data_IF_702339279085
#
_entry.id   IF_702339279085
#
_cell.length_a   1.000
_cell.length_b   1.000
_cell.length_c   1.000
_cell.angle_alpha   90.00
_cell.angle_beta   90.00
_cell.angle_gamma   90.00
#
_symmetry.space_group_name_H-M   'P 1'
#
loop_
_entity.id
_entity.type
_entity.pdbx_description
1 polymer ?
#
# COMPACT_ATOMS: atom_id res chain seq x y z
N UNK A 1 -5.61 7.10 -30.67
CA UNK A 1 -4.75 5.57 -31.61
C UNK A 1 -5.68 4.32 -31.19
N UNK A 2 -5.63 2.85 -31.56
CA UNK A 2 -6.22 2.12 -31.01
C UNK A 2 -5.54 1.19 -29.78
N UNK A 3 -4.28 1.30 -29.62
CA UNK A 3 -3.63 0.99 -29.34
C UNK A 3 -3.25 1.47 -27.93
N UNK A 4 -3.55 3.00 -27.72
CA UNK A 4 -3.25 3.49 -26.24
C UNK A 4 -3.84 3.19 -25.26
N UNK A 5 -3.70 2.72 -23.60
CA UNK A 5 -4.06 2.26 -22.74
C UNK A 5 -5.57 3.25 -22.26
N UNK A 6 -6.73 2.28 -22.12
CA UNK A 6 -7.31 3.60 -21.42
C UNK A 6 -6.54 4.81 -20.57
N UNK A 7 -6.58 4.43 -19.35
CA UNK A 7 -5.86 5.66 -19.10
C UNK A 7 -4.29 5.58 -18.85
N UNK A 8 -3.62 6.77 -19.22
CA UNK A 8 -2.10 6.98 -19.15
C UNK A 8 -1.95 6.91 -17.84
N UNK A 9 -0.09 5.85 -17.71
CA UNK A 9 0.67 6.16 -16.43
C UNK A 9 0.88 7.50 -16.30
N UNK A 10 1.37 7.91 -15.58
CA UNK A 10 1.77 9.60 -15.01
C UNK A 10 2.69 9.56 -13.92
N UNK A 11 4.02 9.65 -13.82
CA UNK A 11 5.09 9.53 -12.77
C UNK A 11 5.54 11.03 -12.24
N UNK A 12 5.89 10.50 -10.49
CA UNK A 12 5.52 11.61 -9.69
C UNK A 12 7.10 11.07 -8.99
N UNK A 13 7.62 12.10 -8.11
CA UNK A 13 8.77 12.18 -7.16
C UNK A 13 9.34 10.59 -7.26
N UNK A 14 9.66 9.99 -5.95
CA UNK A 14 10.83 8.81 -5.85
C UNK A 14 9.57 7.56 -6.79
N UNK A 15 9.52 7.42 -8.13
CA UNK A 15 8.80 6.72 -9.35
C UNK A 15 7.41 6.04 -9.10
N UNK A 16 6.94 7.00 -8.39
CA UNK A 16 5.12 6.96 -7.77
C UNK A 16 4.52 6.55 -9.18
N UNK A 17 3.80 5.41 -9.51
CA UNK A 17 3.45 5.29 -11.02
C UNK A 17 1.85 5.40 -10.57
N UNK A 18 1.41 6.72 -11.18
CA UNK A 18 -0.26 6.84 -11.12
C UNK A 18 -0.80 6.17 -12.58
N UNK A 19 -2.01 5.70 -12.62
CA UNK A 19 -3.24 5.42 -13.57
C UNK A 19 -2.10 3.75 -14.11
N UNK A 20 -2.07 3.88 -15.47
CA UNK A 20 -2.07 2.31 -16.69
C UNK A 20 -3.24 1.40 -16.07
N UNK A 21 -4.22 1.86 -15.63
CA UNK A 21 -5.32 0.78 -15.09
C UNK A 21 -6.23 0.55 -16.21
N UNK A 22 -6.62 -0.60 -15.98
CA UNK A 22 -7.82 -1.31 -17.29
C UNK A 22 -9.13 -1.69 -17.09
N UNK A 23 -9.19 -2.23 -15.56
CA UNK A 23 -10.36 -2.33 -14.99
C UNK A 23 -11.43 -2.04 -14.26
N UNK A 24 -12.38 -2.67 -13.47
CA UNK A 24 -13.61 -2.13 -12.79
C UNK A 24 -13.53 -2.49 -11.85
N UNK A 25 -13.34 -4.47 -11.65
CA UNK A 25 -13.30 -4.62 -10.54
C UNK A 25 -12.02 -6.06 -10.54
N UNK A 26 -11.60 -6.08 -9.27
CA UNK A 26 -10.08 -6.32 -9.28
C UNK A 26 -10.21 -8.37 -9.22
N UNK A 27 -10.83 -8.94 -8.94
CA UNK A 27 -11.35 -9.70 -9.92
C UNK A 27 -11.64 -10.51 -11.25
N UNK A 28 -11.79 -9.04 -12.23
CA UNK A 28 -11.95 -9.37 -13.52
C UNK A 28 -10.21 -9.59 -13.67
N UNK A 29 -9.44 -8.90 -13.35
CA UNK A 29 -7.54 -8.45 -13.21
C UNK A 29 -7.36 -7.98 -12.29
N UNK A 30 -5.88 -8.28 -11.98
CA UNK A 30 -5.42 -7.27 -10.66
C UNK A 30 -5.22 -5.55 -11.03
N UNK A 31 -5.81 -4.84 -10.23
CA UNK A 31 -4.88 -3.42 -10.19
C UNK A 31 -3.89 -3.37 -9.63
N UNK A 32 -2.94 -2.38 -10.76
CA UNK A 32 -1.60 -2.72 -10.78
C UNK A 32 -0.87 -1.34 -9.85
N UNK A 33 -1.07 -0.43 -10.04
CA UNK A 33 -0.68 0.82 -9.42
C UNK A 33 -1.29 1.18 -8.11
N UNK A 34 -0.72 1.02 -6.98
CA UNK A 34 -1.41 1.07 -5.51
C UNK A 34 -1.69 2.67 -5.16
N UNK A 35 -2.77 3.49 -4.40
CA UNK A 35 -3.01 4.58 -4.71
C UNK A 35 -1.72 5.22 -3.67
N UNK A 36 -1.25 6.28 -4.45
CA UNK A 36 -0.60 6.81 -3.70
C UNK A 36 -1.39 8.15 -2.19
N UNK A 37 -0.49 7.84 -1.22
CA UNK A 37 -1.38 8.01 0.34
C UNK A 37 -0.45 9.33 0.29
N UNK A 38 -0.89 10.73 0.66
CA UNK A 38 -0.33 11.88 1.07
C UNK A 38 -0.35 12.69 2.23
N UNK A 39 0.38 13.02 2.67
CA UNK A 39 0.10 13.84 4.62
C UNK A 39 0.02 15.30 3.52
N UNK A 40 -1.06 16.03 3.98
CA UNK A 40 -1.41 17.17 4.38
C UNK A 40 -0.50 18.00 4.82
N UNK A 41 0.57 19.04 4.79
CA UNK A 41 1.24 19.86 5.51
C UNK A 41 0.34 21.45 4.98
N UNK A 42 0.00 22.32 5.66
CA UNK A 42 -0.33 23.43 5.51
C UNK A 42 0.89 24.38 5.15
N UNK A 43 0.71 25.40 4.87
CA UNK A 43 1.72 27.11 4.97
C UNK A 43 1.27 28.11 5.61
N UNK A 44 -0.16 27.90 6.00
CA UNK A 44 -0.31 28.74 7.08
C UNK A 44 -0.56 28.43 8.99
N UNK A 45 0.36 27.28 8.90
CA UNK A 45 0.47 26.71 10.08
C UNK A 45 1.84 27.70 10.69
N UNK A 46 2.49 27.98 11.66
CA UNK A 46 3.82 28.14 12.20
C UNK A 46 4.69 27.09 12.29
N UNK A 47 5.90 27.52 11.97
CA UNK A 47 7.10 26.73 11.85
C UNK A 47 7.62 25.60 12.92
N UNK A 48 7.69 25.56 14.42
CA UNK A 48 7.22 25.26 14.65
C UNK A 48 5.89 23.78 14.54
N UNK A 49 4.92 23.97 14.39
CA UNK A 49 3.53 23.38 14.05
C UNK A 49 3.74 22.79 12.83
N UNK A 50 4.59 23.08 11.99
CA UNK A 50 5.34 22.40 10.85
C UNK A 50 6.15 21.24 11.06
N UNK A 51 7.22 21.88 11.69
CA UNK A 51 8.11 20.77 12.63
C UNK A 51 7.85 19.72 13.11
N UNK A 52 6.75 20.11 13.89
CA UNK A 52 5.98 18.66 14.79
C UNK A 52 5.49 17.85 14.02
N UNK A 53 4.51 18.14 12.56
CA UNK A 53 4.00 17.43 11.96
C UNK A 53 5.38 16.55 10.81
N UNK A 54 6.02 17.19 10.65
CA UNK A 54 7.43 16.63 10.04
C UNK A 54 8.07 15.84 10.52
N UNK A 55 8.20 15.77 11.89
CA UNK A 55 8.83 14.72 12.98
C UNK A 55 7.52 13.17 13.15
N UNK A 56 6.21 13.56 12.96
CA UNK A 56 5.41 12.80 12.73
C UNK A 56 5.55 12.14 11.07
N UNK A 57 5.26 12.51 10.67
CA UNK A 57 5.92 12.15 9.11
C UNK A 57 6.59 11.23 8.88
N UNK A 58 8.07 11.43 9.54
CA UNK A 58 9.21 10.78 9.36
C UNK A 58 9.02 9.06 9.83
N UNK A 59 8.14 8.98 11.39
CA UNK A 59 7.96 7.84 11.64
C UNK A 59 7.30 7.09 10.84
N UNK A 60 6.26 7.15 9.62
CA UNK A 60 5.26 6.59 8.83
C UNK A 60 5.38 5.37 8.32
N UNK A 61 6.38 4.58 8.90
CA UNK A 61 6.63 3.58 8.29
C UNK A 61 6.27 2.33 9.08
N UNK A 62 5.78 0.84 8.45
CA UNK A 62 5.07 0.39 8.81
C UNK A 62 6.16 -0.78 8.66
N UNK A 63 6.45 -2.20 9.48
CA UNK A 63 6.62 -3.76 8.92
C UNK A 63 5.46 -4.58 9.02
N UNK A 64 4.65 -5.27 8.29
CA UNK A 64 3.33 -5.82 8.37
C UNK A 64 3.28 -7.28 7.67
N UNK A 65 3.46 -8.17 8.08
CA UNK A 65 3.60 -9.72 7.46
C UNK A 65 4.53 -9.50 6.27
N UNK A 66 5.84 -9.50 6.71
CA UNK A 66 7.25 -9.57 6.02
C UNK A 66 6.73 -8.26 5.12
N UNK A 67 5.81 -7.30 4.78
CA UNK A 67 5.85 -6.20 3.60
C UNK A 67 6.22 -4.93 4.30
N UNK A 68 6.83 -4.02 3.99
CA UNK A 68 7.06 -2.76 4.48
C UNK A 68 6.13 -2.00 3.59
N UNK A 69 5.65 -1.03 4.28
CA UNK A 69 5.04 0.17 4.15
C UNK A 69 5.28 1.03 4.30
N UNK A 70 5.59 2.42 3.80
CA UNK A 70 5.73 3.27 3.67
C UNK A 70 5.01 4.29 3.01
N UNK A 71 5.00 5.73 3.73
CA UNK A 71 4.65 6.82 3.33
C UNK A 71 4.71 7.64 1.62
N UNK A 72 3.92 7.69 0.94
CA UNK A 72 4.40 7.92 -0.61
C UNK A 72 4.78 9.73 -0.71
N UNK A 73 4.15 10.13 0.09
CA UNK A 73 4.02 11.81 -0.20
C UNK A 73 4.02 12.73 0.95
N UNK A 74 4.23 13.69 0.70
CA UNK A 74 3.71 15.16 1.35
C UNK A 74 3.39 16.01 0.52
N UNK A 75 1.90 16.28 1.10
CA UNK A 75 1.43 17.42 0.02
C UNK A 75 1.03 18.86 0.77
N UNK A 76 2.15 20.11 0.43
CA UNK A 76 2.33 21.15 0.75
C UNK A 76 1.30 22.34 0.31
N UNK A 77 0.25 22.67 0.92
CA UNK A 77 -0.95 23.15 0.01
C UNK A 77 -1.27 24.66 1.02
N UNK A 78 -0.72 25.81 0.01
CA UNK A 78 -0.94 26.92 0.05
C UNK A 78 -2.30 27.76 0.61
N UNK A 79 -2.77 28.29 1.63
CA UNK A 79 -3.40 28.64 2.32
C UNK A 79 -3.19 30.01 3.20
N UNK A 80 -2.63 30.48 3.11
CA UNK A 80 -1.70 31.65 3.57
C UNK A 80 -1.90 32.92 2.73
N UNK A 81 -1.87 32.64 1.31
CA UNK A 81 -2.23 33.93 0.31
C UNK A 81 -0.79 34.60 0.14
N UNK A 82 0.36 33.85 0.19
CA UNK A 82 1.68 34.25 0.51
C UNK A 82 2.20 33.58 -0.21
N UNK A 83 3.08 33.88 -1.52
CA UNK A 83 3.88 32.98 -2.37
C UNK A 83 4.90 32.87 -1.99
N UNK A 84 5.81 33.85 -0.66
CA UNK A 84 7.47 33.82 -0.23
C UNK A 84 7.02 32.55 0.91
N UNK A 85 5.62 32.35 1.87
CA UNK A 85 5.64 31.62 2.44
C UNK A 85 5.34 30.50 2.09
N UNK A 86 4.52 30.29 1.17
CA UNK A 86 4.79 28.55 0.01
C UNK A 86 6.13 28.19 -0.13
N UNK A 87 6.76 29.03 -0.97
CA UNK A 87 8.22 28.74 -1.60
C UNK A 87 8.88 28.11 0.55
N UNK A 88 8.92 28.99 0.79
CA UNK A 88 9.86 28.85 2.47
C UNK A 88 9.77 27.13 2.66
N UNK A 89 7.58 27.16 2.94
CA UNK A 89 7.61 26.03 3.39
C UNK A 89 7.74 24.93 2.71
N UNK A 90 8.22 24.72 1.29
CA UNK A 90 8.04 23.83 0.56
C UNK A 90 9.47 23.68 0.54
N UNK A 91 10.52 24.68 0.40
CA UNK A 91 11.66 24.36 0.81
C UNK A 91 12.02 23.59 2.07
N UNK A 92 11.06 24.10 3.48
CA UNK A 92 11.34 23.46 4.69
C UNK A 92 11.07 21.97 4.66
N UNK A 93 9.79 21.62 3.89
CA UNK A 93 9.52 20.15 4.04
C UNK A 93 10.17 19.11 2.83
N UNK A 94 11.02 19.64 1.80
CA UNK A 94 11.55 19.44 1.14
C UNK A 94 12.40 18.97 1.84
N UNK A 95 13.66 19.48 2.67
CA UNK A 95 15.19 19.65 4.07
C UNK A 95 14.81 18.39 4.54
N UNK A 96 13.05 18.57 5.04
CA UNK A 96 13.17 17.56 6.77
C UNK A 96 12.74 16.14 5.68
N UNK A 97 12.40 15.97 4.08
CA UNK A 97 11.92 14.50 4.14
C UNK A 97 11.77 14.09 2.95
N UNK A 98 12.52 12.93 2.29
CA UNK A 98 13.00 12.26 1.18
C UNK A 98 11.70 11.99 0.48
N UNK A 99 11.00 11.84 1.05
CA UNK A 99 8.82 11.43 0.43
C UNK A 99 8.80 11.98 -0.94
N UNK A 100 7.94 11.56 -1.87
CA UNK A 100 7.41 12.57 -2.60
C UNK A 100 6.57 13.57 -2.45
N UNK A 101 7.21 14.77 -3.30
CA UNK A 101 5.96 15.97 -2.86
C UNK A 101 5.22 16.35 -3.48
N UNK A 102 3.91 17.03 -3.25
CA UNK A 102 2.86 17.66 -4.02
C UNK A 102 2.72 19.43 -3.59
N UNK A 103 2.99 20.12 -4.67
CA UNK A 103 2.71 21.05 -4.21
C UNK A 103 1.40 22.08 -4.96
N UNK A 104 0.48 22.56 -3.73
CA UNK A 104 -0.63 22.41 -4.06
C UNK A 104 -1.63 24.15 -3.95
N UNK A 105 -1.42 25.12 -5.05
CA UNK A 105 -1.93 26.37 -4.65
C UNK A 105 -2.58 26.34 -6.49
N UNK A 106 -3.40 27.30 -6.44
CA UNK A 106 -4.36 27.97 -7.59
C UNK A 106 -3.73 29.40 -8.10
N UNK A 107 -2.21 29.67 -6.82
CA UNK A 107 -1.72 30.95 -7.35
C UNK A 107 -0.66 30.63 -8.26
N UNK A 108 -0.56 31.34 -9.54
CA UNK A 108 0.73 30.99 -9.85
C UNK A 108 2.04 31.45 -9.32
N UNK A 109 1.81 32.43 -9.07
CA UNK A 109 2.98 33.13 -8.53
C UNK A 109 3.79 32.38 -7.34
N UNK A 110 2.78 31.75 -6.37
CA UNK A 110 3.28 30.75 -5.42
C UNK A 110 4.45 29.53 -6.22
N UNK A 111 3.50 29.04 -7.32
CA UNK A 111 3.87 27.55 -7.54
C UNK A 111 5.27 27.94 -8.59
N UNK A 112 5.50 29.60 -9.11
CA UNK A 112 7.06 29.79 -10.08
C UNK A 112 7.56 29.81 -8.56
N UNK A 113 7.43 30.55 -7.56
CA UNK A 113 8.29 30.91 -6.58
C UNK A 113 8.91 29.03 -5.75
N UNK A 114 7.94 28.49 -5.74
CA UNK A 114 7.98 27.17 -4.54
C UNK A 114 8.70 26.25 -6.16
N UNK A 115 8.10 25.86 -7.12
CA UNK A 115 8.70 24.73 -7.77
C UNK A 115 10.20 24.52 -8.34
N UNK A 116 11.03 25.86 -8.65
CA UNK A 116 12.31 25.42 -9.19
C UNK A 116 13.43 25.18 -7.95
N UNK A 117 13.34 25.34 -6.47
CA UNK A 117 13.69 24.82 -5.88
C UNK A 117 13.61 23.35 -5.57
N UNK A 118 12.59 22.02 -6.03
CA UNK A 118 12.19 20.91 -5.96
C UNK A 118 11.93 20.50 -7.32
N UNK A 119 12.09 20.81 -8.35
CA UNK A 119 11.96 20.71 -9.49
C UNK A 119 12.61 18.90 -9.76
N UNK A 120 13.68 19.10 -9.29
CA UNK A 120 14.80 18.02 -9.52
C UNK A 120 14.16 16.72 -9.07
N UNK A 121 13.04 16.82 -7.65
CA UNK A 121 11.99 15.97 -7.49
C UNK A 121 11.06 15.47 -8.15
N UNK A 122 11.04 16.23 -8.85
CA UNK A 122 9.78 15.66 -9.82
C UNK A 122 8.37 16.00 -9.02
N UNK A 123 8.14 16.97 -8.52
CA UNK A 123 7.13 17.12 -7.80
C UNK A 123 5.57 16.89 -8.95
N UNK A 124 4.44 16.84 -7.84
CA UNK A 124 3.23 16.17 -8.49
C UNK A 124 2.78 17.98 -8.18
N UNK A 125 2.52 18.90 -9.25
CA UNK A 125 1.56 20.39 -8.95
C UNK A 125 0.80 20.78 -9.56
N UNK A 126 -0.12 21.72 -9.09
CA UNK A 126 -1.71 21.53 -9.00
C UNK A 126 -1.81 22.99 -8.25
N UNK A 127 -2.81 23.59 -8.27
CA UNK A 127 -4.10 23.00 -9.44
C UNK A 127 -4.15 23.78 -10.68
N UNK A 128 -4.22 23.82 -11.81
CA UNK A 128 -4.70 24.39 -13.25
C UNK A 128 -5.96 24.40 -13.21
N UNK A 129 -6.47 25.37 -13.16
CA UNK A 129 -8.17 25.83 -13.28
C UNK A 129 -8.14 26.45 -14.58
N UNK A 130 -9.80 26.91 -15.04
CA UNK A 130 -9.92 27.21 -15.87
C UNK A 130 -9.34 29.02 -16.19
N UNK A 131 -9.17 29.39 -14.99
CA UNK A 131 -8.55 30.80 -15.07
C UNK A 131 -7.36 31.04 -15.05
N UNK A 132 -6.34 29.65 -14.66
CA UNK A 132 -4.88 30.04 -14.95
C UNK A 132 -4.35 28.74 -15.48
N UNK A 133 -5.25 27.78 -16.57
CA UNK A 133 -4.59 26.70 -16.51
C UNK A 133 -3.28 26.46 -17.55
N UNK A 134 -3.04 27.58 -18.68
CA UNK A 134 -2.21 27.74 -19.60
C UNK A 134 -0.79 27.75 -19.20
N UNK A 135 -0.87 28.91 -17.87
CA UNK A 135 0.74 29.32 -17.42
C UNK A 135 0.86 27.98 -16.53
N UNK A 136 0.37 27.56 -15.40
CA UNK A 136 0.43 26.17 -14.74
C UNK A 136 0.68 25.26 -15.56
N UNK A 137 0.28 25.03 -16.83
CA UNK A 137 0.59 23.72 -17.67
C UNK A 137 1.91 24.16 -18.62
N UNK A 138 1.96 25.69 -19.10
CA UNK A 138 3.36 25.64 -19.45
C UNK A 138 4.10 25.75 -18.59
N UNK A 139 4.10 25.87 -16.73
CA UNK A 139 5.48 25.81 -15.88
C UNK A 139 5.71 24.35 -15.61
N UNK A 140 4.42 23.68 -15.70
CA UNK A 140 4.55 22.21 -15.45
C UNK A 140 5.68 21.40 -16.90
N UNK A 141 5.46 22.30 -17.75
CA UNK A 141 5.85 21.33 -18.94
C UNK A 141 7.49 22.15 -19.34
N UNK A 142 8.11 23.17 -18.22
CA UNK A 142 9.34 23.23 -18.40
C UNK A 142 10.41 22.93 -17.30
N UNK A 143 9.31 22.53 -16.34
CA UNK A 143 9.97 21.56 -15.37
C UNK A 143 9.74 20.33 -15.57
N UNK A 144 9.36 20.03 -16.41
CA UNK A 144 8.87 18.44 -16.65
C UNK A 144 8.08 17.15 -15.87
N UNK A 145 7.58 18.12 -15.22
CA UNK A 145 6.80 17.62 -13.66
C UNK A 145 5.25 17.21 -13.77
N UNK A 146 4.33 16.67 -13.50
CA UNK A 146 3.14 16.02 -13.80
C UNK A 146 2.12 17.11 -13.12
N UNK A 147 1.04 17.71 -13.51
CA UNK A 147 -0.12 18.87 -13.33
C UNK A 147 -1.27 18.06 -13.12
N UNK A 148 -1.55 18.72 -12.10
CA UNK A 148 -3.47 18.46 -11.59
C UNK A 148 -3.71 19.54 -12.20
N UNK A 149 -4.83 18.78 -12.98
CA UNK A 149 -6.36 19.54 -13.98
C UNK A 149 -7.63 19.38 -12.99
N UNK A 150 -8.13 20.78 -12.45
CA UNK A 150 -9.22 21.13 -11.49
C UNK A 150 -10.22 21.65 -12.25
N UNK A 151 -11.58 20.95 -12.22
CA UNK A 151 -12.47 22.18 -12.23
C UNK A 151 -14.10 21.41 -11.79
N UNK A 152 -14.89 22.21 -11.25
CA UNK A 152 -16.20 21.22 -10.68
C UNK A 152 -16.84 20.97 -11.66
N UNK A 153 -17.16 19.49 -11.46
CA UNK A 153 -18.25 18.87 -12.03
C UNK A 153 -17.60 17.91 -13.20
N UNK A 154 -17.56 16.69 -14.00
CA UNK A 154 -17.16 16.53 -15.20
C UNK A 154 -17.42 16.73 -15.77
N UNK A 155 -18.50 17.56 -16.73
CA UNK A 155 -18.24 18.30 -17.80
C UNK A 155 -17.28 19.59 -18.03
N UNK A 156 -17.38 20.49 -17.16
CA UNK A 156 -16.14 21.14 -16.91
C UNK A 156 -14.74 20.63 -17.28
N UNK A 157 -14.55 19.57 -16.25
CA UNK A 157 -13.16 19.25 -16.04
C UNK A 157 -12.67 18.37 -17.31
N UNK A 158 -13.61 17.64 -18.19
CA UNK A 158 -13.91 17.15 -19.41
C UNK A 158 -13.53 18.15 -20.98
N UNK A 159 -13.62 19.43 -20.52
CA UNK A 159 -13.47 20.91 -21.48
C UNK A 159 -12.50 21.46 -21.19
N UNK A 160 -12.00 21.50 -19.78
CA UNK A 160 -10.35 22.16 -18.91
C UNK A 160 -9.57 20.96 -19.66
N UNK A 161 -9.90 19.90 -19.72
CA UNK A 161 -8.72 19.06 -20.30
C UNK A 161 -8.33 18.83 -21.20
N UNK A 162 -9.45 18.64 -22.39
CA UNK A 162 -9.53 19.27 -24.10
C UNK A 162 -8.64 20.05 -24.07
N UNK A 163 -8.98 21.42 -23.68
CA UNK A 163 -8.12 22.65 -23.82
C UNK A 163 -6.38 22.63 -23.25
N UNK A 164 -6.38 21.79 -21.97
CA UNK A 164 -5.21 21.69 -21.66
C UNK A 164 -4.16 20.84 -22.45
N UNK A 165 -4.64 19.63 -22.66
CA UNK A 165 -4.13 18.89 -24.43
C UNK A 165 -3.51 19.29 -25.28
N UNK A 166 -4.46 20.78 -25.54
CA UNK A 166 -3.80 21.57 -26.56
C UNK A 166 -2.30 22.02 -26.65
N UNK A 167 -1.96 22.45 -25.16
CA UNK A 167 -0.76 22.93 -25.13
C UNK A 167 0.39 22.25 -25.04
N UNK A 168 0.48 20.71 -25.76
CA UNK A 168 1.36 19.77 -25.91
C UNK A 168 2.19 18.93 -24.85
N UNK A 169 1.68 19.29 -23.65
CA UNK A 169 1.66 18.61 -22.15
C UNK A 169 0.48 17.50 -21.94
N UNK A 170 1.02 16.13 -21.45
CA UNK A 170 -0.70 15.50 -21.05
C UNK A 170 0.53 14.62 -20.39
N UNK A 171 1.20 15.05 -19.34
CA UNK A 171 1.13 14.68 -17.67
C UNK A 171 0.14 15.03 -16.90
N UNK A 172 -0.87 14.40 -16.61
CA UNK A 172 -2.22 14.85 -15.99
C UNK A 172 -2.44 14.06 -14.91
N UNK A 173 -3.01 14.84 -14.12
CA UNK A 173 -3.71 14.52 -12.76
C UNK A 173 -5.02 15.11 -12.51
N UNK A 174 -6.11 14.60 -12.56
CA UNK A 174 -7.54 15.06 -12.86
C UNK A 174 -8.26 15.07 -10.98
N UNK A 175 -8.52 15.78 -10.60
CA UNK A 175 -9.13 16.43 -9.57
C UNK A 175 -10.88 17.28 -9.78
N UNK A 176 -11.79 16.20 -9.83
CA UNK A 176 -13.06 16.47 -10.03
C UNK A 176 -14.02 17.54 -9.35
N UNK A 177 -13.22 17.96 -8.49
CA UNK A 177 -13.95 19.28 -7.45
C UNK A 177 -14.70 19.10 -6.32
N UNK A 178 -14.97 17.90 -6.50
CA UNK A 178 -15.67 17.54 -5.40
C UNK A 178 -15.35 17.06 -3.99
N UNK A 179 -16.23 17.89 -2.79
CA UNK A 179 -15.70 17.31 -1.76
C UNK A 179 -16.55 16.73 -1.11
N UNK A 180 -17.55 16.18 -0.95
CA UNK A 180 -18.53 15.64 -0.46
C UNK A 180 -18.49 14.15 -1.29
N UNK A 181 -18.64 12.99 0.29
CA UNK A 181 -17.67 11.85 0.26
C UNK A 181 -18.49 10.80 -1.29
N UNK A 182 -20.01 11.07 -1.04
CA UNK A 182 -20.77 9.98 -2.29
C UNK A 182 -20.49 10.80 -3.45
N UNK A 183 -20.75 11.93 -3.26
CA UNK A 183 -20.59 12.92 -4.82
C UNK A 183 -18.80 12.39 -5.60
N UNK A 184 -17.56 12.26 -4.59
CA UNK A 184 -16.32 12.00 -5.34
C UNK A 184 -16.61 10.64 -5.22
N UNK A 185 -16.91 9.83 -4.31
CA UNK A 185 -17.20 7.89 -4.65
C UNK A 185 -17.75 7.74 -6.29
N UNK A 186 -19.09 8.95 -6.94
CA UNK A 186 -19.83 8.56 -7.91
C UNK A 186 -18.92 9.14 -9.14
N UNK A 187 -18.05 10.66 -9.07
CA UNK A 187 -17.25 11.50 -10.35
C UNK A 187 -15.76 10.47 -10.19
N UNK A 188 -15.24 9.70 -9.04
CA UNK A 188 -13.84 8.58 -9.80
C UNK A 188 -14.93 7.31 -10.34
N UNK A 189 -16.07 7.03 -9.76
CA UNK A 189 -16.69 5.60 -10.67
C UNK A 189 -16.95 6.30 -12.16
N UNK A 190 -17.63 7.45 -12.44
CA UNK A 190 -17.60 7.63 -13.86
C UNK A 190 -16.43 7.97 -14.47
N UNK A 191 -15.78 8.56 -13.89
CA UNK A 191 -14.34 8.90 -14.81
C UNK A 191 -13.81 7.65 -15.48
N UNK A 192 -13.39 6.54 -14.29
CA UNK A 192 -13.00 5.24 -14.69
C UNK A 192 -13.93 4.25 -15.32
N UNK A 193 -15.34 4.75 -15.50
CA UNK A 193 -16.13 3.84 -16.45
C UNK A 193 -15.96 4.65 -17.82
N UNK A 194 -15.93 5.64 -17.98
CA UNK A 194 -15.77 6.54 -19.18
C UNK A 194 -14.51 6.14 -20.06
N UNK A 195 -13.25 6.29 -19.20
CA UNK A 195 -12.11 6.08 -19.88
C UNK A 195 -11.97 4.61 -19.84
N UNK A 196 -12.33 3.68 -19.46
CA UNK A 196 -12.23 2.17 -20.06
C UNK A 196 -13.29 1.68 -20.73
N UNK A 197 -14.60 2.19 -20.61
CA UNK A 197 -15.88 1.02 -20.97
C UNK A 197 -16.38 2.12 -22.68
N UNK A 198 -15.92 3.70 -22.13
CA UNK A 198 -15.92 4.21 -23.11
C UNK A 198 -14.88 5.10 -24.23
N UNK A 199 -13.61 4.52 -24.02
CA UNK A 199 -12.05 5.22 -24.08
C UNK A 199 -12.43 6.82 -24.28
N UNK A 200 -12.85 7.56 -23.43
CA UNK A 200 -13.33 8.93 -23.57
C UNK A 200 -11.88 9.25 -22.79
N UNK A 201 -11.33 10.11 -24.02
CA UNK A 201 -10.04 10.84 -23.82
C UNK A 201 -9.99 11.86 -22.22
N UNK A 202 -10.81 12.17 -22.31
CA UNK A 202 -10.44 13.49 -21.38
C UNK A 202 -10.38 13.17 -19.94
N UNK A 203 -11.12 11.33 -19.75
CA UNK A 203 -10.81 11.15 -18.19
C UNK A 203 -9.62 10.16 -18.69
N UNK A 204 -9.24 9.96 -19.72
CA UNK A 204 -7.86 8.71 -19.74
C UNK A 204 -6.77 9.29 -18.78
N UNK A 205 -6.82 9.65 -17.69
CA UNK A 205 -5.80 10.02 -16.87
C UNK A 205 -6.26 9.46 -15.56
N UNK A 206 -4.60 9.34 -14.25
CA UNK A 206 -5.05 9.13 -12.82
C UNK A 206 -5.89 10.27 -12.40
N UNK A 207 -6.78 10.03 -11.58
CA UNK A 207 -7.45 10.97 -10.42
C UNK A 207 -7.10 11.23 -9.01
N UNK A 208 -6.74 12.23 -8.71
CA UNK A 208 -6.85 12.49 -6.73
C UNK A 208 -7.95 12.74 -6.65
N UNK A 209 -7.86 12.39 -5.34
CA UNK A 209 -8.96 12.77 -4.09
C UNK A 209 -8.52 13.58 -3.21
N UNK A 210 -9.11 14.38 -1.70
CA UNK A 210 -9.19 14.81 -0.97
C UNK A 210 -9.94 14.65 0.14
N UNK A 211 -9.70 14.26 0.79
CA UNK A 211 -10.58 14.03 2.24
C UNK A 211 -10.88 15.06 2.79
N UNK A 212 -11.88 14.94 3.90
CA UNK A 212 -12.75 16.29 4.25
C UNK A 212 -12.97 16.28 5.51
N UNK A 213 -13.30 14.95 5.87
CA UNK A 213 -13.68 14.84 7.63
C UNK A 213 -12.78 15.45 8.35
N UNK A 214 -12.86 16.04 9.29
CA UNK A 214 -11.81 16.59 10.74
C UNK A 214 -11.92 15.35 11.56
N UNK A 215 -12.69 14.46 11.82
CA UNK A 215 -12.73 13.72 12.60
C UNK A 215 -11.79 12.45 12.12
N UNK A 216 -11.06 11.89 12.89
CA UNK A 216 -9.61 11.44 12.05
C UNK A 216 -10.14 10.08 11.58
N UNK A 217 -10.83 9.04 12.35
CA UNK A 217 -11.73 8.53 12.54
C UNK A 217 -12.49 8.11 10.91
N UNK A 218 -13.70 9.05 10.64
CA UNK A 218 -14.39 9.34 9.74
C UNK A 218 -13.33 10.03 8.51
N UNK A 219 -11.94 10.40 8.63
CA UNK A 219 -11.40 10.44 7.45
C UNK A 219 -10.46 9.30 7.13
N UNK A 220 -10.42 8.83 7.91
CA UNK A 220 -9.34 7.01 7.42
C UNK A 220 -10.45 6.33 6.70
N UNK A 221 -11.40 6.48 7.11
CA UNK A 221 -12.85 5.54 6.66
C UNK A 221 -13.27 6.16 5.20
N UNK A 222 -12.94 7.79 5.00
CA UNK A 222 -13.12 8.38 4.08
C UNK A 222 -12.31 8.16 2.59
N UNK A 223 -10.95 8.12 3.20
CA UNK A 223 -9.90 7.75 2.29
C UNK A 223 -9.95 6.08 1.97
N UNK A 224 -10.24 5.41 2.65
CA UNK A 224 -10.84 4.08 2.17
C UNK A 224 -11.63 3.45 1.16
N UNK A 225 -12.54 4.43 1.12
CA UNK A 225 -13.28 4.82 0.20
C UNK A 225 -13.07 5.12 -1.19
N UNK A 226 -11.98 6.09 -0.94
CA UNK A 226 -11.34 6.25 -2.43
C UNK A 226 -10.27 5.71 -2.59
N UNK A 227 -9.70 5.23 -2.06
CA UNK A 227 -8.89 3.69 -2.10
C UNK A 227 -9.61 2.54 -2.95
N UNK A 228 -10.68 2.64 -1.99
CA UNK A 228 -11.46 1.53 -2.89
C UNK A 228 -12.24 1.68 -4.49
N UNK A 229 -12.10 2.95 -4.69
CA UNK A 229 -13.02 3.59 -5.71
C UNK A 229 -11.97 4.28 -6.24
N UNK A 230 -10.64 3.80 -7.15
CA UNK A 230 -10.10 4.53 -8.18
C UNK A 230 -9.03 5.04 -7.89
N UNK A 231 -9.40 6.17 -6.95
CA UNK A 231 -8.74 7.23 -6.62
C UNK A 231 -6.83 6.63 -6.99
N UNK A 232 -5.82 7.51 -7.95
CA UNK A 232 -4.48 7.21 -7.96
C UNK A 232 -4.05 8.00 -6.80
N UNK A 233 -4.09 8.86 -6.63
CA UNK A 233 -4.16 9.75 -5.24
C UNK A 233 -4.81 9.94 -3.89
N UNK A 234 -4.73 9.84 -2.89
CA UNK A 234 -5.86 10.57 -1.74
C UNK A 234 -4.95 11.47 -1.12
N UNK A 235 -4.56 12.98 -0.96
CA UNK A 235 -4.57 13.52 0.17
C UNK A 235 -5.37 13.88 1.58
N UNK A 236 -4.52 13.27 2.66
CA UNK A 236 -5.15 13.25 3.86
C UNK A 236 -4.40 14.66 5.21
N UNK A 237 -5.13 14.29 5.93
CA UNK A 237 -4.44 15.67 7.26
C UNK A 237 -4.20 14.38 8.14
N UNK A 238 -4.54 13.57 8.53
CA UNK A 238 -4.35 12.16 9.83
C UNK A 238 -2.80 11.44 9.12
N UNK A 239 -1.71 11.87 10.08
CA UNK A 239 -0.46 11.79 10.79
C UNK A 239 0.30 11.03 11.37
N UNK A 240 -1.17 9.91 12.03
CA UNK A 240 0.12 8.86 13.10
C UNK A 240 -0.17 7.82 12.51
N UNK A 241 0.62 7.00 13.53
CA UNK A 241 0.88 5.64 13.46
C UNK A 241 -0.87 4.57 13.38
N UNK A 242 -1.53 4.71 14.07
CA UNK A 242 -2.44 4.12 14.37
C UNK A 242 -3.71 4.67 13.31
N UNK A 243 -3.58 5.42 12.15
CA UNK A 243 -4.55 6.30 10.88
C UNK A 243 -4.29 5.12 9.95
N UNK A 244 -2.92 5.47 9.56
CA UNK A 244 -1.84 4.93 8.53
C UNK A 244 -2.17 3.34 8.53
N UNK A 245 -1.59 2.65 9.72
CA UNK A 245 -1.55 1.66 9.44
C UNK A 245 -2.54 0.76 9.10
N UNK A 246 -4.03 0.51 9.50
CA UNK A 246 -5.10 0.06 8.82
C UNK A 246 -5.27 1.01 6.95
N UNK A 247 -4.90 2.16 6.55
CA UNK A 247 -5.40 2.36 5.68
C UNK A 247 -4.29 1.75 4.37
N UNK A 248 -2.82 1.68 4.94
CA UNK A 248 -2.28 1.11 4.34
C UNK A 248 -2.17 -0.23 3.90
N UNK A 249 -2.31 -1.13 4.69
CA UNK A 249 -3.00 -2.90 4.69
C UNK A 249 -4.06 -2.61 3.72
N UNK A 250 -5.03 -1.85 3.99
CA UNK A 250 -6.42 -1.73 3.21
C UNK A 250 -5.90 -1.83 1.61
N UNK A 251 -4.97 -0.91 1.52
CA UNK A 251 -4.81 -0.68 -0.07
C UNK A 251 -3.74 -1.73 -0.70
N UNK A 252 -2.83 -2.10 0.44
CA UNK A 252 -2.24 -3.49 -0.02
C UNK A 252 -2.71 -4.70 -0.02
N UNK A 253 -3.99 -4.93 0.50
CA UNK A 253 -5.04 -5.93 0.13
C UNK A 253 -5.77 -6.12 -0.95
N UNK A 254 -6.07 -4.25 -1.33
CA UNK A 254 -7.09 -4.19 -2.46
C UNK A 254 -6.08 -4.75 -3.95
N UNK A 255 -4.53 -4.08 -3.63
CA UNK A 255 -4.00 -4.17 -4.97
C UNK A 255 -3.36 -5.62 -5.11
N UNK A 256 -3.48 -6.20 -3.98
CA UNK A 256 -2.73 -7.80 -4.21
C UNK A 256 -3.16 -8.14 -5.29
N UNK A 257 -2.52 -9.41 -6.47
CA UNK A 257 -3.05 -10.05 -7.55
C UNK A 257 -3.89 -10.97 -7.20
N UNK A 258 -5.22 -11.13 -7.36
CA UNK A 258 -6.14 -12.18 -6.81
C UNK A 258 -5.79 -13.40 -7.59
N UNK A 259 -5.17 -13.67 -8.99
CA UNK A 259 -4.58 -14.89 -9.76
C UNK A 259 -2.79 -15.54 -8.59
N UNK A 260 -2.17 -14.79 -7.80
CA UNK A 260 -1.44 -15.41 -7.33
C UNK A 260 -1.62 -15.08 -5.82
N UNK A 261 -1.44 -15.92 -4.95
CA UNK A 261 -1.51 -15.84 -2.95
C UNK A 261 0.45 -15.32 -2.92
N UNK A 262 0.31 -14.51 -1.93
CA UNK A 262 1.62 -13.93 -1.52
C UNK A 262 2.24 -15.28 -0.50
N UNK A 263 3.65 -15.49 -1.04
CA UNK A 263 4.05 -17.03 -0.50
C UNK A 263 5.31 -16.82 0.41
N UNK A 264 5.47 -17.21 1.54
CA UNK A 264 6.43 -17.13 2.17
C UNK A 264 7.94 -18.27 1.48
N UNK A 265 8.73 -18.18 1.69
CA UNK A 265 9.97 -19.09 1.06
C UNK A 265 9.87 -20.08 1.98
N UNK A 266 9.50 -21.27 1.00
CA UNK A 266 9.41 -22.76 1.65
C UNK A 266 10.90 -23.40 2.34
N UNK A 267 11.72 -22.57 3.63
CA UNK A 267 12.76 -22.81 3.98
C UNK A 267 12.76 -23.23 5.68
N UNK A 268 13.65 -23.66 5.98
CA UNK A 268 13.18 -23.43 7.69
C UNK A 268 13.82 -22.06 8.34
N UNK A 269 12.66 -21.27 9.12
CA UNK A 269 13.02 -20.24 9.28
C UNK A 269 13.26 -20.01 11.09
N UNK A 270 14.11 -19.16 11.90
CA UNK A 270 14.52 -18.95 12.89
C UNK A 270 13.59 -17.83 13.66
N UNK A 271 12.75 -18.07 14.39
CA UNK A 271 12.16 -17.18 15.16
C UNK A 271 12.74 -16.75 16.86
N UNK A 272 13.38 -15.48 17.09
CA UNK A 272 14.61 -15.78 17.70
C UNK A 272 15.76 -16.04 18.01
N UNK A 273 16.34 -16.07 19.11
CA UNK A 273 17.83 -17.16 19.30
C UNK A 273 17.63 -18.59 19.77
N UNK A 274 17.20 -19.01 18.52
CA UNK A 274 17.45 -21.07 18.28
C UNK A 274 18.22 -21.36 19.19
N UNK A 275 17.76 -22.80 19.41
CA UNK A 275 19.00 -23.12 20.08
C UNK A 275 18.47 -25.10 19.70
N UNK A 276 19.41 -25.73 20.40
CA UNK A 276 19.06 -27.22 20.32
C UNK A 276 18.27 -28.02 20.55
N UNK A 277 17.17 -27.36 21.78
CA UNK A 277 16.09 -27.43 22.32
C UNK A 277 15.04 -26.61 21.92
N UNK A 278 15.17 -25.64 20.72
CA UNK A 278 14.19 -25.05 20.47
C UNK A 278 12.46 -25.96 19.36
N UNK A 279 11.66 -25.70 19.53
CA UNK A 279 10.37 -26.24 19.03
C UNK A 279 10.63 -25.89 17.71
N UNK A 280 10.15 -26.83 17.43
CA UNK A 280 9.72 -26.85 15.25
C UNK A 280 8.23 -26.97 15.29
N UNK A 281 7.72 -26.11 14.54
CA UNK A 281 6.34 -25.69 13.96
C UNK A 281 6.48 -26.03 12.63
N UNK A 282 5.55 -26.63 12.40
CA UNK A 282 4.60 -26.99 10.74
C UNK A 282 3.88 -25.93 10.43
N UNK A 283 3.82 -25.55 9.18
CA UNK A 283 2.95 -24.38 8.87
C UNK A 283 2.98 -24.28 7.15
N UNK A 284 2.17 -24.11 6.71
CA UNK A 284 2.06 -24.02 4.90
C UNK A 284 2.86 -22.37 4.48
N UNK A 285 3.54 -21.85 3.75
CA UNK A 285 4.23 -21.57 3.12
C UNK A 285 3.31 -20.47 2.23
N UNK A 286 1.81 -20.25 3.03
CA UNK A 286 0.89 -19.52 2.65
C UNK A 286 1.39 -17.94 3.33
N UNK A 287 1.57 -16.79 3.30
CA UNK A 287 2.22 -15.47 3.49
C UNK A 287 1.12 -15.33 5.16
N UNK A 288 -0.04 -15.17 5.08
CA UNK A 288 -1.09 -14.75 5.78
C UNK A 288 -1.21 -16.26 7.32
N UNK A 289 -0.86 -17.39 6.59
CA UNK A 289 -0.70 -18.20 7.57
C UNK A 289 0.56 -18.36 8.33
N UNK A 290 1.56 -17.72 7.34
CA UNK A 290 2.47 -18.35 8.11
C UNK A 290 2.97 -16.92 8.99
N UNK A 291 2.49 -15.70 8.83
CA UNK A 291 3.03 -15.01 9.78
C UNK A 291 2.01 -14.65 10.68
N UNK A 292 0.78 -15.58 10.94
CA UNK A 292 -0.21 -15.78 12.03
C UNK A 292 0.54 -16.69 12.62
N UNK A 293 1.38 -17.19 12.17
CA UNK A 293 2.05 -18.45 13.46
C UNK A 293 3.54 -17.68 14.00
N UNK A 294 4.32 -17.31 13.01
CA UNK A 294 4.74 -16.46 13.19
C UNK A 294 5.04 -15.32 14.43
N UNK A 295 4.14 -14.12 14.12
CA UNK A 295 3.73 -13.53 14.90
C UNK A 295 3.56 -14.03 16.85
N UNK A 296 2.75 -15.15 16.63
CA UNK A 296 2.47 -15.87 18.14
C UNK A 296 3.75 -16.43 18.30
N UNK A 297 4.20 -16.93 17.52
CA UNK A 297 5.60 -17.64 18.42
C UNK A 297 7.05 -16.36 18.58
N UNK A 298 6.88 -15.36 18.22
CA UNK A 298 7.56 -14.37 18.65
C UNK A 298 6.73 -13.59 20.00
N UNK A 299 5.89 -13.45 19.93
CA UNK A 299 5.09 -12.99 20.95
C UNK A 299 4.91 -13.73 22.16
N UNK A 300 5.04 -15.14 21.92
CA UNK A 300 5.27 -16.19 23.28
C UNK A 300 6.64 -16.11 23.76
N UNK A 301 7.54 -16.03 23.02
CA UNK A 301 9.04 -15.23 23.58
C UNK A 301 9.71 -16.62 23.80
N UNK A 302 9.25 -17.60 23.08
CA UNK A 302 10.38 -19.05 22.87
C UNK A 302 10.86 -19.10 22.03
N UNK A 303 11.91 -19.22 21.56
CA UNK A 303 12.84 -19.19 20.58
C UNK A 303 12.82 -20.60 19.70
N UNK A 304 11.85 -20.41 18.27
CA UNK A 304 11.50 -21.73 17.80
C UNK A 304 11.75 -21.63 16.14
N UNK A 305 11.89 -23.15 15.50
CA UNK A 305 11.80 -23.16 14.09
C UNK A 305 10.66 -23.24 13.53
N UNK A 306 9.81 -22.49 12.58
CA UNK A 306 9.03 -22.68 11.80
C UNK A 306 9.08 -23.17 10.55
N UNK A 307 8.84 -24.24 9.83
CA UNK A 307 8.91 -24.92 8.87
C UNK A 307 7.99 -24.57 7.99
N UNK A 308 7.47 -24.18 6.66
CA UNK A 308 6.52 -22.94 5.93
C UNK A 308 6.52 -24.66 4.69
N UNK A 309 5.56 -25.62 4.81
CA UNK A 309 5.28 -26.71 3.99
C UNK A 309 4.88 -25.85 2.29
N UNK A 310 5.81 -25.97 1.27
CA UNK A 310 5.42 -25.19 -0.43
C UNK A 310 3.70 -25.99 -0.52
N UNK A 311 2.68 -25.27 -0.46
CA UNK A 311 1.71 -25.47 -0.91
C UNK A 311 1.04 -24.48 -1.81
N UNK A 312 1.80 -23.93 -2.96
CA UNK A 312 1.74 -23.09 -3.85
C UNK A 312 0.52 -21.66 -2.90
N UNK A 313 0.98 -21.30 -2.19
CA UNK A 313 0.61 -20.43 -1.24
C UNK A 313 -0.53 -20.30 -0.93
N UNK A 314 -1.02 -21.69 -0.17
CA UNK A 314 -2.65 -22.03 0.59
C UNK A 314 -2.85 -22.16 1.38
N UNK A 315 -3.35 -22.04 2.27
CA UNK A 315 -3.93 -22.14 3.81
C UNK A 315 -3.97 -23.12 4.19
N UNK A 316 -3.82 -24.03 5.50
CA UNK A 316 -3.34 -25.26 5.86
C UNK A 316 -4.54 -26.32 5.60
N UNK A 317 -5.77 -25.22 5.59
CA UNK A 317 -7.00 -26.29 4.99
C UNK A 317 -7.28 -26.26 3.71
N UNK A 318 -6.59 -25.45 2.72
CA UNK A 318 -7.32 -25.52 1.29
C UNK A 318 -6.01 -26.36 0.64
N UNK A 319 -4.95 -26.13 1.52
CA UNK A 319 -3.50 -26.99 1.07
C UNK A 319 -4.05 -28.74 1.40
N UNK A 320 -4.82 -28.73 2.81
CA UNK A 320 -5.02 -30.77 2.76
C UNK A 320 -6.02 -31.05 2.03
N UNK A 321 -7.03 -29.96 1.93
CA UNK A 321 -7.93 -30.33 1.15
C UNK A 321 -8.15 -30.52 -0.42
N UNK A 322 -6.64 -29.80 -0.90
CA UNK A 322 -6.50 -30.17 -2.08
C UNK A 322 -5.45 -31.30 -2.65
N UNK A 323 -5.31 -32.17 -1.18
CA UNK A 323 -3.94 -33.10 -1.15
C UNK A 323 -2.55 -32.45 -1.61
N UNK A 324 -2.17 -31.27 -1.44
CA UNK A 324 -1.05 -30.43 -1.39
C UNK A 324 -0.47 -30.26 0.30
N UNK A 325 -0.55 -31.10 1.37
CA UNK A 325 -0.07 -30.83 2.41
C UNK A 325 -0.44 -32.98 3.26
N UNK A 326 0.22 -33.06 2.35
CA UNK A 326 -0.08 -34.72 2.79
C UNK A 326 1.44 -35.46 3.62
N UNK A 327 1.27 -36.14 4.75
CA UNK A 327 2.85 -36.85 5.34
C UNK A 327 4.00 -36.46 4.90
N UNK A 328 3.73 -37.39 3.25
CA UNK A 328 4.88 -37.72 2.85
C UNK A 328 5.64 -36.49 1.87
N UNK A 329 4.91 -35.37 1.67
CA UNK A 329 5.29 -34.33 0.78
C UNK A 329 6.24 -33.73 2.36
N UNK A 330 5.64 -33.69 3.66
CA UNK A 330 5.77 -32.65 4.82
C UNK A 330 7.15 -33.35 5.17
N UNK A 331 7.21 -34.69 5.32
CA UNK A 331 8.69 -35.36 5.76
C UNK A 331 9.47 -35.33 4.87
N UNK A 332 9.53 -35.25 3.60
CA UNK A 332 10.23 -34.30 2.78
C UNK A 332 11.08 -33.29 2.60
N UNK A 333 10.03 -32.51 2.88
CA UNK A 333 10.49 -31.17 3.46
C UNK A 333 11.44 -30.90 4.89
N UNK A 334 10.57 -31.68 5.83
CA UNK A 334 11.45 -31.69 6.47
C UNK A 334 13.17 -32.15 6.89
N UNK A 335 13.11 -33.36 5.79
CA UNK A 335 14.41 -33.83 5.61
C UNK A 335 15.41 -32.63 5.15
N UNK A 336 14.91 -31.83 3.95
CA UNK A 336 15.39 -31.15 2.77
C UNK A 336 16.05 -30.15 3.69
N UNK A 337 14.72 -29.35 5.22
CA UNK A 337 15.05 -28.32 5.40
C UNK A 337 16.42 -28.33 6.64
N UNK A 338 17.28 -29.73 6.84
CA UNK A 338 17.86 -29.84 7.34
C UNK A 338 17.58 -29.45 8.92
N UNK A 339 16.67 -29.35 9.65
CA UNK A 339 16.38 -29.41 10.75
C UNK A 339 16.87 -30.90 11.69
N UNK A 340 16.88 -31.73 11.23
CA UNK A 340 17.27 -32.54 11.98
C UNK A 340 18.74 -32.51 13.05
N UNK A 341 19.73 -31.85 11.88
CA UNK A 341 20.89 -31.59 12.59
C UNK A 341 20.98 -30.06 13.23
N UNK A 342 20.19 -29.60 13.55
CA UNK A 342 19.71 -28.47 14.68
C UNK A 342 19.12 -28.01 15.53
N UNK A 343 18.29 -29.38 15.73
CA UNK A 343 17.76 -29.74 17.59
C UNK A 343 18.03 -31.30 17.96
N UNK A 344 17.63 -31.34 19.02
CA UNK A 344 18.50 -32.51 19.94
C UNK A 344 17.29 -33.60 19.85
N UNK A 345 16.60 -33.14 19.63
CA UNK A 345 14.77 -33.81 19.54
C UNK A 345 14.35 -34.29 18.27
N UNK A 346 13.30 -35.04 18.15
CA UNK A 346 12.92 -35.43 17.44
C UNK A 346 11.36 -35.01 17.48
N UNK A 347 10.76 -34.22 17.74
CA UNK A 347 9.44 -33.85 17.72
C UNK A 347 9.07 -32.30 16.79
N UNK A 348 8.19 -32.89 16.50
CA UNK A 348 7.37 -31.54 15.25
C UNK A 348 5.70 -31.26 15.66
N UNK A 349 5.63 -30.15 15.85
CA UNK A 349 4.43 -29.54 16.23
C UNK A 349 3.26 -29.31 14.86
N UNK A 350 2.71 -29.99 14.68
CA UNK A 350 1.34 -29.25 13.42
C UNK A 350 0.39 -28.40 13.76
N UNK A 351 -0.36 -28.20 13.09
CA UNK A 351 -1.46 -27.27 13.27
C UNK A 351 -3.00 -28.30 13.60
N UNK A 352 -3.40 -28.07 14.77
CA UNK A 352 -4.36 -28.57 15.46
C UNK A 352 -5.55 -28.88 14.29
N UNK A 353 -5.80 -28.40 13.31
CA UNK A 353 -6.96 -28.75 12.48
C UNK A 353 -6.57 -29.83 11.50
N UNK A 354 -5.60 -29.89 11.12
CA UNK A 354 -5.13 -31.47 10.31
C UNK A 354 -4.50 -32.50 11.64
N UNK A 355 -5.11 -32.71 12.84
CA UNK A 355 -4.64 -33.59 13.40
C UNK A 355 -4.82 -34.80 12.96
N UNK A 356 -6.01 -35.31 12.11
CA UNK A 356 -5.70 -36.50 11.70
C UNK A 356 -4.56 -37.22 10.73
N UNK A 357 -3.42 -36.09 10.32
CA UNK A 357 -2.04 -36.64 9.42
C UNK A 357 -1.09 -36.84 10.89
N UNK A 358 -1.73 -36.71 12.09
CA UNK A 358 -0.39 -37.08 12.83
C UNK A 358 0.13 -38.55 12.72
N UNK A 359 -0.80 -39.66 12.78
CA UNK A 359 -0.10 -40.99 13.13
C UNK A 359 0.94 -41.37 11.99
N UNK A 360 -0.01 -41.23 10.33
CA UNK A 360 0.71 -41.54 9.38
C UNK A 360 2.30 -40.45 8.98
N UNK A 361 2.05 -39.28 9.63
CA UNK A 361 2.94 -38.49 9.72
C UNK A 361 4.39 -39.23 10.39
N UNK A 362 4.20 -39.33 11.68
CA UNK A 362 5.13 -39.59 12.69
C UNK A 362 5.72 -41.22 12.17
N UNK A 363 4.91 -41.76 11.68
CA UNK A 363 5.48 -43.28 10.28
C UNK A 363 6.35 -43.16 9.22
N UNK A 364 6.17 -41.86 8.49
CA UNK A 364 6.98 -41.63 7.64
C UNK A 364 7.88 -40.91 8.02
N UNK A 365 7.74 -40.04 8.93
CA UNK A 365 8.61 -38.96 8.66
C UNK A 365 10.15 -39.73 10.20
N UNK A 366 9.90 -40.74 10.89
CA UNK A 366 10.26 -41.28 12.19
C UNK A 366 10.39 -40.01 13.21
N UNK A 367 9.98 -38.77 13.13
CA UNK A 367 9.79 -37.71 14.16
C UNK A 367 8.04 -37.76 15.10
N UNK A 368 8.33 -37.41 16.57
CA UNK A 368 6.94 -37.48 17.10
C UNK A 368 6.19 -36.38 17.09
N UNK A 369 5.56 -36.77 16.51
CA UNK A 369 4.23 -35.30 16.05
C UNK A 369 3.33 -34.96 17.06
N UNK A 370 3.41 -33.85 17.45
CA UNK A 370 2.95 -33.18 18.61
C UNK A 370 1.58 -32.23 17.98
N UNK A 371 0.43 -32.37 18.35
CA UNK A 371 -0.57 -31.54 17.36
C UNK A 371 -1.19 -30.32 18.50
N UNK A 372 -0.50 -29.00 17.58
CA UNK A 372 -0.69 -28.34 18.00
C UNK A 372 -2.29 -27.72 18.25
N UNK A 373 -2.42 -26.15 18.66
CA UNK A 373 -3.64 -25.69 18.59
C UNK A 373 -4.39 -25.37 17.32
N UNK A 374 -5.56 -25.30 17.21
CA UNK A 374 -6.58 -25.13 16.16
C UNK A 374 -6.13 -23.80 15.23
N UNK A 375 -6.10 -22.59 16.32
CA UNK A 375 -5.79 -21.31 16.12
C UNK A 375 -4.28 -20.90 16.64
N UNK A 376 -3.38 -19.84 15.61
CA UNK A 376 -2.34 -19.61 15.98
C UNK A 376 -2.03 -19.11 17.55
N UNK A 377 -2.86 -18.11 17.67
CA UNK A 377 -3.44 -17.39 18.58
C UNK A 377 -3.18 -18.31 20.25
N UNK A 378 -3.34 -19.62 19.96
CA UNK A 378 -2.95 -20.62 21.11
C UNK A 378 -2.01 -20.84 21.22
N UNK A 379 -1.19 -20.39 20.38
CA UNK A 379 0.75 -21.01 20.50
C UNK A 379 1.25 -20.70 21.89
N UNK A 380 0.78 -19.45 22.72
CA UNK A 380 1.42 -18.47 23.82
C UNK A 380 0.79 -20.22 24.81
N UNK A 381 -0.51 -20.54 25.13
CA UNK A 381 -0.80 -21.21 26.13
C UNK A 381 -0.41 -22.60 25.65
N UNK A 382 0.03 -22.94 24.76
CA UNK A 382 0.28 -24.54 24.17
C UNK A 382 1.56 -24.47 24.49
N UNK A 383 2.75 -23.33 24.66
CA UNK A 383 4.28 -23.58 24.44
C UNK A 383 4.50 -23.92 25.98
N UNK A 384 3.54 -23.36 27.19
CA UNK A 384 4.07 -23.03 28.22
C UNK A 384 3.60 -24.60 29.13
N UNK A 385 2.83 -25.56 28.38
CA UNK A 385 2.95 -26.53 28.71
C UNK A 385 3.58 -27.65 27.77
N UNK A 386 4.27 -27.21 27.24
CA UNK A 386 4.83 -28.17 25.38
C UNK A 386 6.29 -28.61 26.85
N UNK A 387 6.19 -29.93 26.49
CA UNK A 387 7.65 -30.56 27.08
C UNK A 387 8.36 -30.94 26.05
N UNK A 388 9.43 -30.56 25.52
CA UNK A 388 10.04 -31.21 24.35
C UNK A 388 11.44 -32.26 24.69
#
# INVERSE_FOLDING_TARGET
SASAPPIKAVKFGNDIVLGDETVLFRHDKTFYHPTAILVEVSDDLEDDAINAKLEEIKGLDFERVGLQYHLDGVAVVEKSGNPERFAQVVGQVAAATDRSLLLLSENVDALKAALPGVADRKPLVGSAVESNYEEVVKLAKEHNVPVIIKADGLDALSELVEKAQKLEYKEFVLDPGSRKPSQTMANLTHMRRLAIKKKFRPFGYPVIAFTTKDEPLAEVTEASVYVAKYASAVVLKASTKAQLLPLMSWRQNLYTDPQKPIQVEPVLHAVGEVNENSPVYLTTNFSLTYYSVEGEVEASKVPSYILPIDTDGTSVLTAYAAGKYEPEQIAKALEASGVADKVKHRKLIIPGYVAVISGKLEEVSGWKVIVGPRESSGIISFTRTLEL
#
